data_IF_271240765167
#
_entry.id   IF_271240765167
#
_cell.length_a   1.000
_cell.length_b   1.000
_cell.length_c   1.000
_cell.angle_alpha   90.00
_cell.angle_beta   90.00
_cell.angle_gamma   90.00
#
_symmetry.space_group_name_H-M   'P 1'
#
loop_
_entity.id
_entity.type
_entity.pdbx_description
1 polymer ?
#
# COMPACT_ATOMS: atom_id res chain seq x y z
N UNK A 1 3.86 15.00 0.38
CA UNK A 1 3.69 14.53 1.98
C UNK A 1 3.84 13.11 2.34
N UNK A 2 4.21 12.53 3.52
CA UNK A 2 4.06 11.75 4.15
C UNK A 2 2.73 11.29 4.99
N UNK A 3 2.92 9.95 4.64
CA UNK A 3 1.58 9.48 5.73
C UNK A 3 1.74 8.36 6.61
N UNK A 4 1.14 7.86 7.49
CA UNK A 4 1.44 6.96 8.58
C UNK A 4 0.39 6.59 8.58
N UNK A 5 0.55 5.15 7.88
CA UNK A 5 -1.34 4.23 7.77
C UNK A 5 -0.75 2.74 8.17
N UNK A 6 -1.27 2.85 9.88
CA UNK A 6 -1.33 1.11 9.82
C UNK A 6 -2.37 0.53 9.67
N UNK A 7 -1.62 -0.79 9.63
CA UNK A 7 -2.91 -1.88 8.43
C UNK A 7 -3.85 -2.02 9.55
N UNK A 8 -5.16 -1.84 9.16
CA UNK A 8 -6.57 -2.04 9.97
C UNK A 8 -6.34 -3.91 10.63
N UNK A 9 -5.86 -4.74 10.08
CA UNK A 9 -6.20 -6.33 10.39
C UNK A 9 -4.83 -6.40 11.55
N UNK A 10 -3.98 -5.81 10.92
CA UNK A 10 -2.60 -6.50 11.40
C UNK A 10 -1.80 -4.96 11.86
N UNK A 11 -2.26 -4.73 12.95
CA UNK A 11 -2.09 -3.23 13.95
C UNK A 11 -0.30 -3.42 14.49
N UNK A 12 0.52 -4.62 14.41
CA UNK A 12 2.10 -4.72 14.59
C UNK A 12 2.55 -3.90 13.08
N UNK A 13 2.09 -3.89 12.08
CA UNK A 13 2.17 -3.30 10.53
C UNK A 13 1.84 -1.54 10.48
N UNK A 14 2.82 -0.83 10.13
CA UNK A 14 2.90 0.30 9.57
C UNK A 14 3.56 0.87 8.14
N UNK A 15 2.34 1.30 7.27
CA UNK A 15 3.12 1.69 5.61
C UNK A 15 2.98 3.06 6.13
N UNK A 16 4.23 3.85 5.82
CA UNK A 16 4.45 4.93 5.45
C UNK A 16 4.59 5.22 3.96
N UNK A 17 3.71 6.42 3.62
CA UNK A 17 3.19 6.30 2.23
C UNK A 17 4.06 7.95 1.64
N UNK A 18 4.76 8.20 0.85
CA UNK A 18 4.96 9.44 0.67
C UNK A 18 4.37 9.69 -1.18
N UNK A 19 3.77 10.78 -1.00
CA UNK A 19 3.36 11.37 -2.38
C UNK A 19 3.54 12.54 -2.70
N UNK A 20 3.18 12.73 -3.98
CA UNK A 20 2.93 14.18 -4.29
C UNK A 20 1.19 14.59 -4.23
N UNK A 21 0.83 15.61 -3.54
CA UNK A 21 -0.38 16.44 -4.24
C UNK A 21 -0.06 17.85 -4.66
N UNK A 22 -0.86 17.50 -6.31
CA UNK A 22 -0.93 18.77 -6.90
C UNK A 22 -1.88 19.13 -6.41
N UNK A 23 -2.01 20.74 -6.02
CA UNK A 23 -3.34 21.37 -5.80
C UNK A 23 -3.75 22.20 -6.89
N UNK A 24 -5.04 22.26 -7.42
CA UNK A 24 -5.68 22.34 -8.23
C UNK A 24 -5.42 23.80 -9.47
N UNK A 25 -5.01 24.61 -8.52
CA UNK A 25 -4.14 25.90 -8.54
C UNK A 25 -3.02 25.82 -9.40
N UNK A 26 -2.00 24.72 -8.87
CA UNK A 26 -0.50 24.65 -9.64
C UNK A 26 -1.26 23.72 -11.37
N UNK A 27 -2.59 22.74 -11.04
CA UNK A 27 -2.53 21.87 -12.68
C UNK A 27 -2.87 23.14 -13.43
N UNK A 28 -4.04 24.15 -13.27
CA UNK A 28 -4.28 25.24 -13.88
C UNK A 28 -2.80 26.12 -14.43
N UNK A 29 -2.04 26.18 -14.32
CA UNK A 29 -0.66 27.08 -14.18
C UNK A 29 0.38 27.00 -14.90
N UNK A 30 0.37 25.30 -14.89
CA UNK A 30 1.79 24.62 -15.65
C UNK A 30 1.60 23.89 -16.88
N UNK A 31 0.29 23.58 -17.18
CA UNK A 31 -0.57 23.19 -18.20
C UNK A 31 0.15 21.54 -19.13
N UNK A 32 1.20 20.87 -18.00
CA UNK A 32 1.54 19.88 -18.01
C UNK A 32 0.74 18.91 -17.29
N UNK A 33 -0.60 18.34 -18.19
CA UNK A 33 -1.78 17.60 -17.89
C UNK A 33 -1.42 16.17 -17.78
N UNK A 34 -0.18 15.78 -18.15
CA UNK A 34 0.40 13.85 -18.33
C UNK A 34 1.38 13.62 -17.65
N UNK A 35 2.07 14.44 -17.55
CA UNK A 35 3.59 14.16 -16.54
C UNK A 35 3.32 14.14 -15.03
N UNK A 36 2.11 13.17 -14.30
CA UNK A 36 2.77 13.13 -13.12
C UNK A 36 3.52 11.41 -12.88
N UNK A 37 4.32 12.09 -13.01
CA UNK A 37 5.34 10.74 -13.14
C UNK A 37 5.24 9.59 -11.77
N UNK A 38 4.79 8.86 -11.38
CA UNK A 38 4.74 7.82 -10.54
C UNK A 38 5.79 7.81 -9.07
N UNK A 39 5.34 9.23 -8.62
CA UNK A 39 5.96 9.78 -6.95
C UNK A 39 5.35 9.01 -5.86
N UNK A 40 4.39 7.65 -6.00
CA UNK A 40 4.12 7.29 -4.70
C UNK A 40 5.43 6.07 -4.32
N UNK A 41 6.00 6.03 -3.22
CA UNK A 41 6.37 5.11 -2.64
C UNK A 41 5.81 4.67 -1.23
N UNK A 42 5.65 3.18 -0.99
CA UNK A 42 5.65 3.06 -0.13
C UNK A 42 6.75 2.22 0.60
N UNK A 43 6.48 2.09 2.64
CA UNK A 43 7.59 1.19 3.13
C UNK A 43 6.56 1.11 4.64
N UNK A 44 6.42 -0.28 4.21
CA UNK A 44 6.28 -0.88 5.67
C UNK A 44 6.61 -1.71 6.31
N UNK A 45 7.03 -1.80 7.43
CA UNK A 45 7.40 -1.56 8.70
C UNK A 45 6.52 -2.30 9.97
N UNK A 46 7.82 -3.45 10.54
CA UNK A 46 6.96 -3.88 11.57
C UNK A 46 7.32 -2.92 12.82
N UNK A 47 6.10 -2.84 13.88
CA UNK A 47 6.29 -1.81 15.38
C UNK A 47 5.77 -2.92 16.16
N UNK A 48 5.10 -3.97 15.69
CA UNK A 48 4.60 -5.14 16.71
C UNK A 48 4.48 -6.31 16.71
N UNK A 49 4.19 -7.03 17.71
CA UNK A 49 3.67 -8.41 17.34
C UNK A 49 2.85 -8.75 16.13
N UNK A 50 2.74 -9.43 14.97
CA UNK A 50 1.82 -9.66 14.08
C UNK A 50 1.03 -11.26 14.78
N UNK A 51 -0.05 -10.89 14.38
CA UNK A 51 -1.13 -12.41 14.09
C UNK A 51 -2.02 -12.64 13.13
N UNK A 52 -1.74 -13.19 12.07
CA UNK A 52 -2.59 -14.00 11.05
C UNK A 52 -3.59 -14.44 11.00
N UNK A 53 -4.35 -15.00 12.22
CA UNK A 53 -5.74 -15.36 12.77
C UNK A 53 -7.07 -14.53 11.65
N UNK A 54 -7.63 -14.92 10.94
CA UNK A 54 -8.80 -14.52 10.07
C UNK A 54 -7.94 -13.60 9.18
N UNK A 55 -6.86 -13.83 8.83
CA UNK A 55 -6.35 -12.79 7.37
C UNK A 55 -6.57 -13.56 6.33
N UNK A 56 -6.62 -13.18 5.22
CA UNK A 56 -6.82 -13.92 3.96
C UNK A 56 -5.34 -13.88 3.49
N UNK A 57 -5.41 -15.29 3.21
CA UNK A 57 -3.90 -15.89 2.21
C UNK A 57 -4.23 -16.19 0.97
N UNK A 58 -5.21 -15.52 0.51
CA UNK A 58 -5.49 -15.72 -1.63
C UNK A 58 -4.53 -14.89 -2.08
N UNK A 59 -3.72 -15.69 -3.12
CA UNK A 59 -2.79 -14.67 -4.06
C UNK A 59 -3.49 -13.51 -4.63
N UNK A 60 -4.66 -13.23 -4.63
CA UNK A 60 -5.18 -12.07 -5.06
C UNK A 60 -4.79 -10.98 -3.69
N UNK A 61 -4.52 -11.12 -2.50
CA UNK A 61 -4.55 -9.98 -1.76
C UNK A 61 -5.75 -9.33 -1.45
N UNK A 62 -5.66 -8.70 -0.35
CA UNK A 62 -7.03 -8.08 -0.11
C UNK A 62 -6.24 -6.00 -0.11
N UNK A 63 -6.80 -5.56 -0.25
CA UNK A 63 -7.36 -3.95 -0.22
C UNK A 63 -7.84 -3.05 1.08
N UNK A 64 -6.45 -3.13 1.97
CA UNK A 64 -6.58 -2.56 3.40
C UNK A 64 -6.94 -1.27 3.61
N UNK A 65 -7.02 -0.20 2.28
CA UNK A 65 -7.57 1.00 2.55
C UNK A 65 -8.67 1.60 1.17
N UNK A 66 -9.91 2.52 1.69
CA UNK A 66 -10.50 3.20 1.62
C UNK A 66 -10.34 4.13 1.08
N UNK A 67 -11.00 4.44 -0.17
CA UNK A 67 -10.73 5.92 -1.04
C UNK A 67 -11.93 6.98 -0.49
N UNK A 68 -12.46 6.99 0.84
CA UNK A 68 -12.85 7.70 1.42
C UNK A 68 -11.72 7.94 2.65
N UNK A 69 -10.86 7.67 2.96
CA UNK A 69 -10.48 8.64 4.37
C UNK A 69 -9.34 9.35 3.87
N UNK A 70 -8.81 9.09 2.33
CA UNK A 70 -7.55 10.27 2.03
C UNK A 70 -8.18 10.96 0.48
N UNK A 71 -7.45 11.58 -0.02
CA UNK A 71 -7.04 12.29 -1.18
C UNK A 71 -6.10 11.23 -2.04
N UNK A 72 -5.28 10.83 -1.07
CA UNK A 72 -4.45 10.11 -2.01
C UNK A 72 -5.00 8.81 -2.11
N UNK A 73 -6.09 7.93 -1.44
CA UNK A 73 -6.76 6.74 -1.77
C UNK A 73 -7.84 6.58 -2.94
N UNK A 74 -7.79 7.83 -3.47
CA UNK A 74 -8.79 8.25 -4.37
C UNK A 74 -7.86 7.72 -5.50
N UNK A 75 -6.63 7.98 -5.63
CA UNK A 75 -6.21 7.22 -7.35
C UNK A 75 -4.91 5.99 -6.46
N UNK A 76 -4.84 6.10 -5.70
CA UNK A 76 -3.83 4.73 -5.06
C UNK A 76 -4.48 4.04 -4.53
N UNK A 77 -4.00 2.40 -4.44
CA UNK A 77 -4.81 1.47 -3.68
C UNK A 77 -3.56 0.70 -3.16
N UNK A 78 -3.87 0.16 -1.31
CA UNK A 78 -2.45 -0.63 -1.25
C UNK A 78 -3.09 -1.81 -0.92
N UNK A 79 -2.64 -3.29 -1.37
CA UNK A 79 -2.73 -4.46 -1.07
C UNK A 79 -2.07 -5.22 -0.69
N UNK A 80 -2.33 -5.58 0.57
CA UNK A 80 -1.87 -6.64 1.90
C UNK A 80 -2.30 -8.46 0.87
N UNK A 81 -1.18 -8.61 0.61
CA UNK A 81 -0.66 -10.21 -0.08
C UNK A 81 -0.43 -11.06 1.16
N UNK A 82 -0.50 -12.33 1.87
CA UNK A 82 0.54 -13.28 2.60
C UNK A 82 0.92 -14.02 1.73
N UNK A 83 2.24 -13.85 1.78
CA UNK A 83 3.20 -15.42 1.11
C UNK A 83 3.64 -16.23 2.54
N UNK A 84 3.32 -17.32 2.56
CA UNK A 84 3.52 -17.96 3.61
C UNK A 84 4.26 -18.88 2.97
N UNK A 85 4.64 -18.52 1.59
CA UNK A 85 6.39 -19.63 0.99
C UNK A 85 7.36 -18.94 1.67
N UNK A 86 7.25 -17.71 0.89
CA UNK A 86 8.55 -16.60 1.27
C UNK A 86 8.78 -15.87 2.47
N UNK A 87 7.14 -16.70 3.72
CA UNK A 87 7.56 -16.31 5.07
C UNK A 87 7.41 -14.51 5.29
N UNK A 88 6.22 -13.85 3.93
CA UNK A 88 6.62 -12.60 3.26
C UNK A 88 5.00 -12.07 3.82
N UNK A 89 4.94 -10.86 4.30
CA UNK A 89 3.59 -10.22 4.03
C UNK A 89 4.06 -8.63 2.99
N UNK A 90 3.72 -8.59 1.64
CA UNK A 90 3.84 -8.00 0.71
C UNK A 90 2.65 -6.89 0.58
N UNK A 91 3.15 -5.46 0.55
CA UNK A 91 2.33 -4.91 0.49
C UNK A 91 2.61 -3.66 -0.85
N UNK A 92 1.14 -4.08 -1.72
CA UNK A 92 1.91 -3.20 -3.18
C UNK A 92 1.15 -2.47 -2.87
N UNK A 93 1.47 -1.32 -3.41
CA UNK A 93 0.93 0.36 -3.82
C UNK A 93 0.86 -0.34 -5.48
N UNK A 94 -0.36 0.71 -5.93
CA UNK A 94 -0.65 0.93 -7.72
C UNK A 94 -1.93 1.92 -7.59
N UNK A 95 -1.58 2.53 -8.97
CA UNK A 95 -2.64 3.30 -9.28
C UNK A 95 -3.70 2.87 -9.55
N UNK A 96 -4.94 3.33 -9.30
CA UNK A 96 -5.63 3.28 -9.63
C UNK A 96 -6.22 3.66 -11.08
N UNK A 97 -5.51 5.01 -11.34
CA UNK A 97 -5.99 5.89 -12.68
C UNK A 97 -5.10 4.94 -13.76
N UNK A 98 -5.86 4.61 -15.22
CA UNK A 98 -5.51 3.82 -16.22
C UNK A 98 -4.98 4.67 -17.16
N UNK A 99 -3.55 5.24 -16.68
CA UNK A 99 -2.89 6.38 -17.78
C UNK A 99 -2.01 5.07 -18.83
N UNK A 100 -2.18 5.40 -20.11
CA UNK A 100 -1.74 5.15 -20.88
C UNK A 100 -0.52 4.04 -21.16
N UNK A 101 -0.77 2.42 -20.52
CA UNK A 101 0.32 1.63 -20.78
C UNK A 101 1.13 1.58 -19.80
N UNK A 102 0.98 2.95 -18.59
CA UNK A 102 1.64 2.11 -17.43
C UNK A 102 1.55 2.35 -16.03
N UNK A 103 1.86 1.02 -15.34
CA UNK A 103 1.18 0.24 -14.22
C UNK A 103 2.10 0.93 -13.29
N UNK A 104 1.75 1.87 -13.00
CA UNK A 104 2.72 2.76 -11.83
C UNK A 104 2.48 1.38 -10.63
N UNK A 105 3.53 1.18 -9.80
CA UNK A 105 3.63 0.20 -9.12
C UNK A 105 4.66 0.21 -8.04
N UNK A 106 3.98 0.38 -6.43
CA UNK A 106 5.74 0.23 -5.67
C UNK A 106 5.15 -0.80 -4.53
N UNK A 107 6.48 -1.82 -3.71
CA UNK A 107 6.09 -3.26 -3.25
C UNK A 107 7.31 -2.62 -1.97
N UNK A 108 6.23 -3.17 -0.57
CA UNK A 108 7.14 -3.10 0.44
C UNK A 108 7.21 -4.70 0.94
N UNK A 109 7.84 -5.55 1.47
CA UNK A 109 7.64 -6.63 1.86
C UNK A 109 8.07 -6.48 3.59
N UNK A 110 7.75 -7.31 4.51
CA UNK A 110 8.03 -7.50 6.72
C UNK A 110 7.75 -8.75 6.20
N UNK A 111 9.00 -9.33 7.08
CA UNK A 111 9.39 -10.60 7.16
C UNK A 111 8.38 -11.11 8.35
N UNK A 112 8.17 -12.35 8.28
CA UNK A 112 7.14 -13.08 9.10
C UNK A 112 8.29 -14.15 10.13
N UNK A 113 7.52 -14.42 10.98
CA UNK A 113 8.68 -15.68 11.66
C UNK A 113 7.82 -16.51 11.91
N UNK A 114 8.40 -17.86 11.59
CA UNK A 114 7.61 -19.08 11.96
C UNK A 114 6.66 -18.78 13.06
N UNK A 115 6.54 -18.79 13.82
CA UNK A 115 5.43 -18.79 14.94
C UNK A 115 4.50 -17.50 14.37
N UNK A 116 4.41 -16.52 13.75
CA UNK A 116 3.51 -16.13 13.52
C UNK A 116 2.72 -16.93 12.14
N UNK A 117 4.10 -16.96 11.18
CA UNK A 117 3.26 -18.57 10.12
C UNK A 117 2.26 -19.45 11.24
N UNK A 118 2.36 -19.79 12.19
CA UNK A 118 1.61 -20.94 12.40
C UNK A 118 0.28 -20.33 12.94
N UNK A 119 0.01 -18.70 13.23
CA UNK A 119 -1.53 -18.12 13.03
C UNK A 119 -1.98 -18.46 12.27
N UNK A 120 -1.79 -18.37 10.85
CA UNK A 120 -2.60 -18.03 9.95
C UNK A 120 -3.44 -19.47 9.55
N UNK A 121 -4.63 -19.27 10.06
CA UNK A 121 -5.74 -20.18 9.55
C UNK A 121 -5.96 -20.58 8.09
#
# INVERSE_FOLDING_TARGET
MIEALPDPDIPGIVCHVAYFDRSMLDRIRQGNWFENPSNSAVSCQRIGAIDLAGISTSRSGEEIFNQRTSLFFKNTAIRRIVDLQNRTILYISHSRELVEGSAKMDISSVPLTAAEIATAR
#
